data_IF_266456786665
#
_entry.id   IF_266456786665
#
_cell.length_a   1.000
_cell.length_b   1.000
_cell.length_c   1.000
_cell.angle_alpha   90.00
_cell.angle_beta   90.00
_cell.angle_gamma   90.00
#
_symmetry.space_group_name_H-M   'P 1'
#
loop_
_entity.id
_entity.type
_entity.pdbx_description
1 polymer ?
2 non-polymer ?
3 non-polymer ?
4 water ?
#
# COMPACT_ATOMS: atom_id res chain seq x y z
N UNK A 3 6.34 -13.43 -29.27
CA UNK A 3 5.31 -13.19 -28.26
C UNK A 3 5.18 -14.43 -27.37
N UNK A 4 5.08 -14.25 -26.06
CA UNK A 4 4.92 -15.40 -25.19
C UNK A 4 3.62 -16.14 -25.51
N UNK A 5 3.58 -17.42 -25.13
CA UNK A 5 2.44 -18.27 -25.46
C UNK A 5 1.10 -17.71 -25.01
N UNK A 6 0.94 -17.20 -23.79
CA UNK A 6 -0.39 -16.76 -23.35
C UNK A 6 -0.79 -15.39 -23.87
N UNK A 7 0.13 -14.61 -24.42
CA UNK A 7 -0.14 -13.19 -24.62
C UNK A 7 -1.31 -12.99 -25.57
N UNK A 8 -2.29 -12.21 -25.14
CA UNK A 8 -3.46 -11.95 -25.96
C UNK A 8 -4.17 -10.73 -25.38
N UNK A 9 -4.41 -9.73 -26.22
CA UNK A 9 -5.02 -8.48 -25.77
C UNK A 9 -4.25 -7.86 -24.61
N UNK A 10 -2.92 -7.97 -24.64
CA UNK A 10 -2.06 -7.51 -23.54
C UNK A 10 -0.97 -6.61 -24.12
N UNK A 11 -1.09 -5.31 -23.91
CA UNK A 11 -0.23 -4.36 -24.60
C UNK A 11 1.04 -4.09 -23.80
N UNK A 12 2.05 -3.61 -24.52
CA UNK A 12 3.34 -3.34 -23.89
C UNK A 12 3.21 -2.22 -22.86
N UNK A 13 2.36 -1.22 -23.12
CA UNK A 13 2.19 -0.15 -22.14
C UNK A 13 1.54 -0.67 -20.85
N UNK A 14 0.58 -1.59 -20.97
CA UNK A 14 -0.01 -2.20 -19.79
C UNK A 14 1.04 -2.97 -19.00
N UNK A 15 1.84 -3.78 -19.71
CA UNK A 15 2.95 -4.51 -19.11
C UNK A 15 3.89 -3.58 -18.35
N UNK A 16 4.29 -2.47 -18.98
CA UNK A 16 5.18 -1.54 -18.29
C UNK A 16 4.51 -0.91 -17.08
N UNK A 17 3.22 -0.58 -17.20
CA UNK A 17 2.51 -0.04 -16.05
C UNK A 17 2.50 -0.98 -14.86
N UNK A 18 2.32 -2.28 -15.11
CA UNK A 18 2.33 -3.24 -14.02
C UNK A 18 3.70 -3.27 -13.34
N UNK A 19 4.77 -3.12 -14.12
CA UNK A 19 6.11 -3.17 -13.53
C UNK A 19 6.37 -1.94 -12.65
N UNK A 20 5.88 -0.76 -13.05
CA UNK A 20 5.99 0.39 -12.16
C UNK A 20 5.14 0.20 -10.91
N UNK A 21 3.96 -0.41 -11.05
CA UNK A 21 3.12 -0.59 -9.87
C UNK A 21 3.75 -1.58 -8.90
N UNK A 22 4.41 -2.62 -9.41
CA UNK A 22 5.11 -3.56 -8.55
C UNK A 22 6.08 -2.82 -7.65
N UNK A 23 6.88 -1.93 -8.24
CA UNK A 23 7.86 -1.17 -7.46
C UNK A 23 7.17 -0.29 -6.42
N UNK A 24 6.04 0.32 -6.79
CA UNK A 24 5.34 1.16 -5.83
C UNK A 24 4.80 0.34 -4.66
N UNK A 25 4.22 -0.83 -4.93
CA UNK A 25 3.73 -1.66 -3.83
C UNK A 25 4.89 -2.10 -2.94
N UNK A 26 6.03 -2.46 -3.53
CA UNK A 26 7.20 -2.80 -2.73
C UNK A 26 7.64 -1.62 -1.89
N UNK A 27 7.58 -0.41 -2.46
CA UNK A 27 7.95 0.78 -1.69
C UNK A 27 7.00 0.99 -0.52
N UNK A 28 5.69 0.85 -0.74
CA UNK A 28 4.75 0.96 0.37
C UNK A 28 5.05 -0.09 1.45
N UNK A 29 5.33 -1.32 1.04
CA UNK A 29 5.70 -2.35 2.00
C UNK A 29 6.90 -1.92 2.84
N UNK A 30 7.89 -1.29 2.21
CA UNK A 30 9.09 -0.85 2.92
C UNK A 30 8.76 0.25 3.93
N UNK A 31 7.94 1.23 3.53
CA UNK A 31 7.52 2.31 4.42
C UNK A 31 6.84 1.76 5.67
N UNK A 32 5.88 0.86 5.48
CA UNK A 32 5.16 0.30 6.62
C UNK A 32 6.09 -0.49 7.52
N UNK A 33 7.04 -1.20 6.93
CA UNK A 33 8.03 -1.91 7.73
C UNK A 33 8.86 -0.93 8.56
N UNK A 34 9.27 0.18 7.95
CA UNK A 34 9.96 1.22 8.71
C UNK A 34 9.08 1.73 9.85
N UNK A 35 7.84 2.06 9.53
CA UNK A 35 6.92 2.56 10.54
C UNK A 35 6.80 1.58 11.71
N UNK A 36 6.65 0.30 11.40
CA UNK A 36 6.40 -0.70 12.43
C UNK A 36 7.54 -0.75 13.43
N UNK A 37 8.78 -0.81 12.95
CA UNK A 37 9.89 -0.91 13.88
C UNK A 37 10.25 0.43 14.49
N UNK A 38 9.75 1.53 13.94
CA UNK A 38 9.85 2.80 14.64
C UNK A 38 9.04 2.74 15.93
N UNK A 39 7.81 2.23 15.86
CA UNK A 39 6.99 2.17 17.07
C UNK A 39 7.44 1.07 18.02
N UNK A 40 8.36 0.22 17.61
CA UNK A 40 9.04 -0.73 18.48
C UNK A 40 10.28 -0.14 19.15
N UNK A 41 10.63 1.10 18.83
CA UNK A 41 11.72 1.75 19.54
C UNK A 41 11.39 1.87 21.02
N UNK A 42 12.42 1.77 21.86
CA UNK A 42 12.20 1.83 23.30
C UNK A 42 11.72 3.21 23.74
N UNK A 43 12.07 4.26 23.00
CA UNK A 43 11.57 5.59 23.29
C UNK A 43 10.29 5.92 22.53
N UNK A 44 9.64 4.93 21.92
CA UNK A 44 8.33 5.14 21.30
C UNK A 44 7.37 4.13 21.93
N UNK A 45 7.63 2.84 21.70
CA UNK A 45 7.08 1.76 22.51
C UNK A 45 5.55 1.71 22.48
N UNK A 46 5.00 1.63 21.28
CA UNK A 46 3.56 1.44 21.11
C UNK A 46 3.30 0.12 20.39
N UNK A 47 3.02 -0.95 21.12
CA UNK A 47 2.97 -2.28 20.46
C UNK A 47 1.77 -2.47 19.55
N UNK A 48 0.67 -1.74 19.75
CA UNK A 48 -0.43 -1.81 18.81
C UNK A 48 -0.05 -1.24 17.46
N UNK A 49 0.57 -0.06 17.46
CA UNK A 49 1.08 0.52 16.22
C UNK A 49 2.09 -0.41 15.55
N UNK A 50 3.02 -0.97 16.32
CA UNK A 50 3.99 -1.91 15.75
C UNK A 50 3.30 -3.03 15.00
N UNK A 51 2.35 -3.69 15.65
CA UNK A 51 1.64 -4.80 15.03
C UNK A 51 0.84 -4.34 13.81
N UNK A 52 0.17 -3.19 13.93
CA UNK A 52 -0.68 -2.70 12.86
C UNK A 52 0.12 -2.43 11.59
N UNK A 53 1.25 -1.74 11.71
CA UNK A 53 2.03 -1.46 10.51
C UNK A 53 2.75 -2.70 9.99
N UNK A 54 3.08 -3.66 10.86
CA UNK A 54 3.64 -4.91 10.36
C UNK A 54 2.63 -5.64 9.47
N UNK A 55 1.40 -5.78 9.95
CA UNK A 55 0.34 -6.36 9.13
C UNK A 55 0.14 -5.58 7.83
N UNK A 56 0.17 -4.24 7.90
CA UNK A 56 0.02 -3.46 6.67
C UNK A 56 1.19 -3.69 5.72
N UNK A 57 2.39 -3.90 6.27
CA UNK A 57 3.55 -4.17 5.43
C UNK A 57 3.38 -5.48 4.68
N UNK A 58 2.94 -6.53 5.39
CA UNK A 58 2.73 -7.81 4.74
C UNK A 58 1.65 -7.70 3.67
N UNK A 59 0.61 -6.91 3.91
CA UNK A 59 -0.42 -6.68 2.89
C UNK A 59 0.19 -6.10 1.61
N UNK A 60 1.04 -5.08 1.74
CA UNK A 60 1.63 -4.48 0.54
C UNK A 60 2.56 -5.47 -0.17
N UNK A 61 3.29 -6.28 0.58
CA UNK A 61 4.08 -7.33 -0.06
C UNK A 61 3.18 -8.27 -0.86
N UNK A 62 2.04 -8.65 -0.29
CA UNK A 62 1.08 -9.46 -1.04
C UNK A 62 0.62 -8.74 -2.29
N UNK A 63 0.35 -7.43 -2.18
CA UNK A 63 -0.07 -6.65 -3.35
C UNK A 63 0.96 -6.74 -4.47
N UNK A 64 2.24 -6.56 -4.13
CA UNK A 64 3.29 -6.63 -5.13
C UNK A 64 3.33 -8.01 -5.77
N UNK A 65 3.31 -9.05 -4.95
CA UNK A 65 3.47 -10.40 -5.49
C UNK A 65 2.29 -10.80 -6.35
N UNK A 66 1.09 -10.34 -6.00
CA UNK A 66 -0.07 -10.58 -6.85
C UNK A 66 0.11 -9.95 -8.23
N UNK A 67 0.65 -8.72 -8.29
CA UNK A 67 0.96 -8.10 -9.57
C UNK A 67 2.04 -8.87 -10.33
N UNK A 68 3.04 -9.37 -9.61
CA UNK A 68 4.04 -10.23 -10.24
C UNK A 68 3.38 -11.45 -10.85
N UNK A 69 2.51 -12.10 -10.07
CA UNK A 69 1.83 -13.29 -10.56
C UNK A 69 0.99 -12.96 -11.78
N UNK A 70 0.30 -11.82 -11.74
CA UNK A 70 -0.56 -11.45 -12.86
C UNK A 70 0.27 -11.18 -14.12
N UNK A 71 1.36 -10.43 -13.98
CA UNK A 71 2.26 -10.19 -15.10
C UNK A 71 2.58 -11.50 -15.80
N UNK A 72 2.93 -12.52 -15.02
CA UNK A 72 3.23 -13.82 -15.60
C UNK A 72 1.99 -14.45 -16.22
N UNK A 73 0.84 -14.32 -15.57
CA UNK A 73 -0.37 -14.91 -16.12
C UNK A 73 -0.65 -14.40 -17.52
N UNK A 74 -0.49 -13.10 -17.74
CA UNK A 74 -0.80 -12.51 -19.04
C UNK A 74 0.30 -12.70 -20.07
N UNK A 75 1.49 -13.14 -19.67
CA UNK A 75 2.59 -13.29 -20.60
C UNK A 75 3.57 -12.14 -20.63
N UNK A 76 3.43 -11.18 -19.73
CA UNK A 76 4.42 -10.14 -19.58
C UNK A 76 5.65 -10.65 -18.84
N UNK A 77 6.64 -9.77 -18.73
CA UNK A 77 7.90 -10.12 -18.09
C UNK A 77 8.19 -9.13 -16.97
N UNK A 78 8.42 -9.66 -15.78
CA UNK A 78 8.70 -8.82 -14.62
C UNK A 78 10.07 -8.19 -14.76
N UNK A 79 10.14 -6.87 -14.62
CA UNK A 79 11.41 -6.14 -14.56
C UNK A 79 11.44 -5.38 -13.24
N UNK A 80 12.33 -5.78 -12.33
CA UNK A 80 12.41 -5.17 -11.01
C UNK A 80 13.37 -3.98 -11.02
N UNK A 81 13.15 -3.05 -10.10
CA UNK A 81 14.00 -1.88 -9.93
C UNK A 81 14.35 -1.75 -8.45
N UNK A 82 15.36 -0.93 -8.16
CA UNK A 82 15.61 -0.58 -6.77
C UNK A 82 14.31 -0.17 -6.10
N UNK A 83 14.10 -0.62 -4.87
CA UNK A 83 13.04 -0.03 -4.05
C UNK A 83 13.68 0.99 -3.13
N UNK A 84 13.27 2.24 -3.29
CA UNK A 84 13.89 3.33 -2.57
C UNK A 84 13.59 3.22 -1.08
N UNK A 85 14.53 3.69 -0.28
CA UNK A 85 14.30 3.77 1.15
C UNK A 85 13.17 4.76 1.43
N UNK A 86 12.38 4.54 2.48
CA UNK A 86 11.32 5.49 2.82
C UNK A 86 11.88 6.89 3.05
N UNK A 87 11.01 7.89 2.91
CA UNK A 87 11.45 9.28 2.92
C UNK A 87 11.65 9.85 4.32
N UNK A 88 11.29 9.12 5.38
CA UNK A 88 11.61 9.50 6.75
C UNK A 88 12.28 8.31 7.43
N UNK A 89 13.16 8.60 8.39
CA UNK A 89 13.64 7.58 9.32
C UNK A 89 12.76 7.47 10.56
N UNK A 90 12.08 8.56 10.92
CA UNK A 90 11.31 8.70 12.15
C UNK A 90 9.92 9.21 11.79
N UNK A 91 8.90 8.71 12.48
CA UNK A 91 7.53 8.97 12.04
C UNK A 91 6.69 9.76 13.04
N UNK A 92 7.32 10.46 13.98
CA UNK A 92 6.57 11.36 14.86
C UNK A 92 5.69 10.63 15.85
N UNK A 93 4.49 11.17 16.05
CA UNK A 93 3.49 10.59 16.93
C UNK A 93 2.67 9.54 16.17
N UNK A 94 1.79 8.86 16.90
CA UNK A 94 0.85 7.98 16.24
C UNK A 94 0.00 8.72 15.23
N UNK A 95 -0.39 9.95 15.56
CA UNK A 95 -1.13 10.77 14.61
C UNK A 95 -0.30 11.05 13.36
N UNK A 96 0.96 11.47 13.52
CA UNK A 96 1.79 11.71 12.34
C UNK A 96 1.90 10.47 11.46
N UNK A 97 2.21 9.33 12.07
CA UNK A 97 2.36 8.12 11.27
C UNK A 97 1.06 7.78 10.54
N UNK A 98 -0.07 7.91 11.23
CA UNK A 98 -1.33 7.58 10.58
C UNK A 98 -1.62 8.53 9.43
N UNK A 99 -1.22 9.80 9.55
CA UNK A 99 -1.43 10.74 8.44
C UNK A 99 -0.44 10.50 7.30
N UNK A 100 0.80 10.12 7.62
CA UNK A 100 1.73 9.74 6.56
C UNK A 100 1.20 8.53 5.81
N UNK A 101 0.55 7.62 6.54
CA UNK A 101 0.00 6.41 5.93
C UNK A 101 -1.20 6.74 5.04
N UNK A 102 -2.06 7.66 5.46
CA UNK A 102 -3.16 8.08 4.60
C UNK A 102 -2.64 8.63 3.28
N UNK A 103 -1.70 9.56 3.37
CA UNK A 103 -1.08 10.12 2.18
C UNK A 103 -0.46 9.03 1.31
N UNK A 104 0.20 8.05 1.93
CA UNK A 104 0.79 6.96 1.16
C UNK A 104 -0.28 6.17 0.41
N UNK A 105 -1.35 5.79 1.10
CA UNK A 105 -2.39 4.98 0.46
C UNK A 105 -3.10 5.73 -0.65
N UNK A 106 -3.27 7.05 -0.49
CA UNK A 106 -3.90 7.83 -1.54
C UNK A 106 -3.01 7.93 -2.77
N UNK A 107 -1.69 7.94 -2.57
CA UNK A 107 -0.79 7.96 -3.71
C UNK A 107 -0.80 6.62 -4.44
N UNK A 108 -0.84 5.52 -3.70
CA UNK A 108 -0.98 4.21 -4.33
C UNK A 108 -2.30 4.13 -5.08
N UNK A 109 -3.37 4.62 -4.46
CA UNK A 109 -4.67 4.58 -5.11
C UNK A 109 -4.66 5.37 -6.41
N UNK A 110 -4.03 6.55 -6.43
CA UNK A 110 -3.98 7.32 -7.67
C UNK A 110 -3.17 6.59 -8.73
N UNK A 111 -2.04 5.98 -8.35
CA UNK A 111 -1.28 5.18 -9.31
C UNK A 111 -2.12 4.03 -9.85
N UNK A 112 -2.92 3.39 -8.99
CA UNK A 112 -3.79 2.31 -9.46
C UNK A 112 -4.85 2.84 -10.43
N UNK A 113 -5.43 4.00 -10.13
CA UNK A 113 -6.43 4.56 -11.03
C UNK A 113 -5.80 4.94 -12.36
N UNK A 114 -4.57 5.47 -12.33
CA UNK A 114 -3.88 5.75 -13.59
C UNK A 114 -3.59 4.47 -14.35
N UNK A 115 -3.28 3.39 -13.64
CA UNK A 115 -3.03 2.11 -14.30
C UNK A 115 -4.32 1.54 -14.89
N UNK A 116 -5.45 1.73 -14.19
CA UNK A 116 -6.75 1.41 -14.78
C UNK A 116 -6.97 2.16 -16.08
N UNK A 117 -6.59 3.45 -16.11
CA UNK A 117 -6.77 4.24 -17.32
C UNK A 117 -5.97 3.66 -18.48
N UNK A 118 -4.75 3.17 -18.22
CA UNK A 118 -4.00 2.51 -19.29
C UNK A 118 -4.75 1.29 -19.79
N UNK A 119 -5.27 0.46 -18.87
CA UNK A 119 -5.99 -0.72 -19.31
C UNK A 119 -7.22 -0.36 -20.13
N UNK A 120 -7.95 0.65 -19.68
CA UNK A 120 -9.19 1.06 -20.34
C UNK A 120 -8.93 1.51 -21.78
N UNK A 121 -7.95 2.40 -21.97
CA UNK A 121 -7.72 2.90 -23.32
C UNK A 121 -7.18 1.80 -24.23
N UNK A 122 -6.50 0.80 -23.68
CA UNK A 122 -6.04 -0.31 -24.50
C UNK A 122 -7.09 -1.40 -24.65
N UNK A 123 -8.25 -1.25 -24.01
CA UNK A 123 -9.28 -2.28 -24.13
C UNK A 123 -8.97 -3.56 -23.38
N UNK A 124 -8.22 -3.48 -22.28
CA UNK A 124 -7.88 -4.68 -21.51
C UNK A 124 -8.99 -4.95 -20.51
N UNK A 125 -10.05 -5.59 -21.00
CA UNK A 125 -11.23 -5.84 -20.19
C UNK A 125 -10.88 -6.65 -18.94
N UNK A 126 -10.11 -7.72 -19.12
CA UNK A 126 -9.80 -8.57 -17.98
C UNK A 126 -8.94 -7.82 -16.96
N UNK A 127 -7.98 -7.02 -17.43
CA UNK A 127 -7.10 -6.32 -16.50
C UNK A 127 -7.86 -5.29 -15.67
N UNK A 128 -8.79 -4.55 -16.28
CA UNK A 128 -9.62 -3.62 -15.53
C UNK A 128 -10.37 -4.33 -14.41
N UNK A 129 -11.01 -5.45 -14.72
CA UNK A 129 -11.75 -6.13 -13.67
C UNK A 129 -10.81 -6.66 -12.59
N UNK A 130 -9.64 -7.15 -12.99
CA UNK A 130 -8.65 -7.57 -12.01
C UNK A 130 -8.31 -6.42 -11.07
N UNK A 131 -8.00 -5.25 -11.62
CA UNK A 131 -7.70 -4.09 -10.78
C UNK A 131 -8.88 -3.72 -9.89
N UNK A 132 -10.08 -3.66 -10.46
CA UNK A 132 -11.27 -3.32 -9.68
C UNK A 132 -11.46 -4.28 -8.52
N UNK A 133 -11.53 -5.58 -8.82
CA UNK A 133 -11.87 -6.57 -7.80
C UNK A 133 -10.78 -6.68 -6.74
N UNK A 134 -9.51 -6.72 -7.16
CA UNK A 134 -8.44 -7.09 -6.25
C UNK A 134 -7.68 -5.91 -5.67
N UNK A 135 -7.92 -4.68 -6.13
CA UNK A 135 -7.13 -3.55 -5.63
C UNK A 135 -7.96 -2.32 -5.30
N UNK A 136 -8.85 -1.90 -6.22
CA UNK A 136 -9.55 -0.63 -6.02
C UNK A 136 -10.46 -0.69 -4.80
N UNK A 137 -11.16 -1.80 -4.61
CA UNK A 137 -12.06 -1.91 -3.47
C UNK A 137 -11.28 -1.90 -2.16
N UNK A 138 -10.15 -2.61 -2.12
CA UNK A 138 -9.32 -2.63 -0.91
C UNK A 138 -8.77 -1.25 -0.59
N UNK A 139 -8.33 -0.50 -1.60
CA UNK A 139 -7.83 0.85 -1.35
C UNK A 139 -8.90 1.71 -0.71
N UNK A 140 -10.13 1.61 -1.22
CA UNK A 140 -11.22 2.43 -0.70
C UNK A 140 -11.52 2.06 0.76
N UNK A 141 -11.57 0.76 1.07
CA UNK A 141 -11.76 0.36 2.47
C UNK A 141 -10.63 0.88 3.34
N UNK A 142 -9.39 0.70 2.88
CA UNK A 142 -8.22 1.07 3.68
C UNK A 142 -8.19 2.57 3.94
N UNK A 143 -8.44 3.37 2.90
CA UNK A 143 -8.39 4.82 3.04
C UNK A 143 -9.46 5.30 4.02
N UNK A 144 -10.63 4.66 4.00
CA UNK A 144 -11.67 4.96 4.98
C UNK A 144 -11.26 4.57 6.40
N UNK A 145 -10.66 3.38 6.55
CA UNK A 145 -10.21 2.95 7.87
C UNK A 145 -9.18 3.92 8.44
N UNK A 146 -8.19 4.30 7.63
CA UNK A 146 -7.12 5.16 8.15
C UNK A 146 -7.67 6.54 8.51
N UNK A 147 -8.63 7.04 7.72
CA UNK A 147 -9.24 8.32 8.05
C UNK A 147 -9.92 8.28 9.41
N UNK A 148 -10.69 7.22 9.68
CA UNK A 148 -11.32 7.04 10.99
C UNK A 148 -10.29 7.09 12.11
N UNK A 149 -9.17 6.37 11.92
CA UNK A 149 -8.11 6.35 12.92
C UNK A 149 -7.53 7.74 13.15
N UNK A 150 -7.31 8.50 12.07
CA UNK A 150 -6.82 9.86 12.23
C UNK A 150 -7.80 10.68 13.05
N UNK A 151 -9.10 10.52 12.78
CA UNK A 151 -10.07 11.28 13.54
C UNK A 151 -10.00 10.93 15.02
N UNK A 152 -9.89 9.64 15.33
CA UNK A 152 -9.88 9.24 16.73
C UNK A 152 -8.57 9.63 17.41
N UNK A 153 -7.46 9.64 16.67
CA UNK A 153 -6.20 10.06 17.26
C UNK A 153 -6.20 11.56 17.54
N UNK A 154 -6.94 12.35 16.76
CA UNK A 154 -7.14 13.74 17.14
C UNK A 154 -8.08 13.84 18.33
N UNK A 155 -9.11 13.00 18.36
CA UNK A 155 -10.07 13.07 19.46
C UNK A 155 -9.39 12.80 20.80
N UNK A 156 -8.57 11.75 20.88
CA UNK A 156 -8.03 11.34 22.18
C UNK A 156 -6.87 12.22 22.64
N UNK A 157 -6.17 12.88 21.73
CA UNK A 157 -5.08 13.75 22.13
C UNK A 157 -3.81 12.98 22.43
N UNK A 158 -2.80 13.71 22.86
CA UNK A 158 -1.52 13.07 23.13
C UNK A 158 -1.50 12.49 24.54
N UNK A 159 -0.47 11.71 24.83
CA UNK A 159 -0.31 11.18 26.18
C UNK A 159 -1.19 9.98 26.39
N UNK A 160 -2.00 10.02 27.46
CA UNK A 160 -2.91 8.92 27.75
C UNK A 160 -3.80 8.59 26.56
N UNK A 161 -4.27 9.61 25.84
CA UNK A 161 -5.12 9.32 24.69
C UNK A 161 -4.44 8.41 23.70
N UNK A 162 -3.23 8.77 23.29
CA UNK A 162 -2.49 7.96 22.34
C UNK A 162 -2.26 6.56 22.88
N UNK A 163 -1.95 6.45 24.16
CA UNK A 163 -1.78 5.15 24.78
C UNK A 163 -3.07 4.33 24.71
N UNK A 164 -4.21 4.97 25.00
CA UNK A 164 -5.48 4.24 25.00
C UNK A 164 -5.87 3.83 23.59
N UNK A 165 -5.63 4.70 22.60
CA UNK A 165 -5.93 4.33 21.22
C UNK A 165 -5.14 3.10 20.82
N UNK A 166 -3.85 3.04 21.20
CA UNK A 166 -3.02 1.88 20.90
C UNK A 166 -3.65 0.60 21.42
N UNK A 167 -4.31 0.67 22.59
CA UNK A 167 -4.88 -0.55 23.18
C UNK A 167 -6.27 -0.85 22.62
N UNK A 168 -7.09 0.17 22.35
CA UNK A 168 -8.51 -0.06 22.09
C UNK A 168 -8.89 0.01 20.61
N UNK A 169 -8.14 0.70 19.76
CA UNK A 169 -8.50 0.78 18.34
C UNK A 169 -7.66 -0.12 17.46
N UNK A 170 -6.48 -0.53 17.91
CA UNK A 170 -5.58 -1.42 17.18
C UNK A 170 -5.52 -2.73 17.96
N UNK A 171 -6.36 -3.68 17.60
CA UNK A 171 -6.44 -4.93 18.35
C UNK A 171 -6.31 -4.75 19.86
X LIG B 1 -16.20 -4.82 -13.47
X LIG C 1 -0.92 -1.94 -2.02
X LIG D 1 -2.74 -0.45 2.09
X LIG E 1 -2.10 -0.25 -0.24
X LIG E 1 -1.75 -0.68 -1.55
X LIG E 1 -2.12 0.59 -0.34
X LIG E 1 -1.79 -1.52 -1.47
#
# INVERSE_FOLDING_TARGET
MAESQPRQNFKVETEAGINRQINLELYACYCYQSMSFYFDRDDVALPGFTKYFKEKSDEEREHAEKFMKYQNKRGGRIVLQDVKKPDRDEWGTGLDAMQASLSLEKNVNQALLDLHTVGDKEGDKQFMDFLESDYLEEQVEDIKKISDHITNLKRVGSGLGEYMFDKKSLD
FE FE
FE FE
FE FE
PEO O1 O2 HO1 HO2
#
